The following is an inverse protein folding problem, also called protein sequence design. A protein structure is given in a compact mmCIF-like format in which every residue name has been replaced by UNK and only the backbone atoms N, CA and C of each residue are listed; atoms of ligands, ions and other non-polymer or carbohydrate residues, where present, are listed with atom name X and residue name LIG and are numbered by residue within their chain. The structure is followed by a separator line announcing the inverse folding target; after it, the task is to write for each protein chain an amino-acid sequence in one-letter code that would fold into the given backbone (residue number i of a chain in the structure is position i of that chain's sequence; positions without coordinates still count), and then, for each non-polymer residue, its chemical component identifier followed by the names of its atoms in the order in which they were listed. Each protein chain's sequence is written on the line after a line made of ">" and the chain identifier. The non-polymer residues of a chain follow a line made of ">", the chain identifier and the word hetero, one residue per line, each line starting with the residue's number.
data_IF_786739865222
#
_entry.id   IF_786739865222
#
_cell.length_a   1.000
_cell.length_b   1.000
_cell.length_c   1.000
_cell.angle_alpha   90.00
_cell.angle_beta   90.00
_cell.angle_gamma   90.00
#
_symmetry.space_group_name_H-M   'P 1'
#
loop_
_entity.id
_entity.type
_entity.pdbx_description
1 polymer ?
#
# COMPACT_ATOMS: atom_id res chain seq x y z
N UNK A 1 -11.36 20.03 -8.77
CA UNK A 1 -12.38 19.54 -9.26
C UNK A 1 -12.48 18.79 -9.22
N UNK A 2 -12.27 17.16 -8.32
CA UNK A 2 -12.94 15.93 -8.59
C UNK A 2 -14.22 15.69 -8.33
N UNK A 3 -14.86 15.33 -9.69
CA UNK A 3 -16.01 14.59 -9.97
C UNK A 3 -16.46 13.27 -9.45
N UNK A 4 -16.97 14.03 -7.63
CA UNK A 4 -17.92 12.27 -7.43
C UNK A 4 -18.50 10.91 -8.35
N UNK A 5 -18.87 11.80 -9.59
CA UNK A 5 -19.79 11.06 -10.44
C UNK A 5 -18.94 10.12 -11.54
N UNK A 6 -17.80 9.72 -11.34
CA UNK A 6 -17.24 8.84 -12.08
C UNK A 6 -16.93 7.33 -11.82
N UNK A 7 -18.45 6.45 -11.70
CA UNK A 7 -18.78 5.20 -12.36
C UNK A 7 -17.40 4.29 -12.69
N UNK A 8 -17.59 2.75 -11.94
CA UNK A 8 -16.24 2.18 -11.77
C UNK A 8 -15.46 2.18 -13.17
N UNK A 9 -16.22 2.39 -14.47
CA UNK A 9 -15.87 2.42 -15.55
C UNK A 9 -14.72 3.61 -15.90
N UNK A 10 -14.90 4.82 -15.33
CA UNK A 10 -14.05 5.71 -15.70
C UNK A 10 -13.03 5.72 -14.72
N UNK A 11 -12.71 4.90 -13.52
CA UNK A 11 -11.35 4.76 -12.74
C UNK A 11 -10.56 3.38 -13.37
N UNK A 12 -11.50 2.29 -14.22
CA UNK A 12 -10.46 1.51 -15.40
C UNK A 12 -9.77 2.19 -16.57
N UNK A 13 -10.44 3.07 -16.85
CA UNK A 13 -9.85 4.10 -18.02
C UNK A 13 -8.65 5.06 -17.27
N UNK A 14 -9.08 5.24 -16.25
CA UNK A 14 -7.57 6.39 -15.42
C UNK A 14 -6.26 5.29 -15.47
N UNK A 15 -6.63 4.26 -14.80
CA UNK A 15 -5.56 3.31 -14.65
C UNK A 15 -5.14 2.57 -15.28
N UNK A 16 -5.76 2.33 -16.78
CA UNK A 16 -4.99 1.94 -18.19
C UNK A 16 -4.15 2.91 -18.52
N UNK A 17 -4.61 4.33 -18.67
CA UNK A 17 -3.81 5.34 -18.88
C UNK A 17 -2.36 5.79 -17.98
N UNK A 18 -2.98 5.51 -16.41
CA UNK A 18 -1.41 5.36 -15.70
C UNK A 18 -0.79 4.38 -16.20
N UNK A 19 -0.91 3.20 -16.37
CA UNK A 19 -0.03 1.86 -16.63
C UNK A 19 0.53 2.79 -18.46
N UNK A 20 -0.09 2.55 -19.52
CA UNK A 20 0.55 2.92 -20.58
C UNK A 20 1.38 4.21 -19.84
N UNK A 21 1.60 5.28 -19.38
CA UNK A 21 2.04 5.94 -19.33
C UNK A 21 3.47 5.60 -18.11
N UNK A 22 3.19 5.06 -17.77
CA UNK A 22 4.49 4.11 -17.04
C UNK A 22 5.29 3.39 -17.70
N UNK A 23 4.75 2.57 -18.44
CA UNK A 23 5.49 1.76 -19.31
C UNK A 23 6.05 2.53 -20.30
N UNK A 24 5.58 3.72 -21.55
CA UNK A 24 6.28 4.24 -22.39
C UNK A 24 6.61 5.10 -21.81
N UNK A 25 6.68 5.71 -20.85
CA UNK A 25 7.58 7.37 -20.07
C UNK A 25 8.16 6.68 -19.22
N UNK A 26 8.19 5.53 -18.61
CA UNK A 26 8.55 5.55 -16.82
C UNK A 26 7.89 6.45 -16.01
N UNK A 27 8.55 6.69 -14.95
CA UNK A 27 7.92 7.64 -13.92
C UNK A 27 8.25 9.00 -13.70
N UNK A 28 8.55 9.62 -15.06
CA UNK A 28 9.35 11.10 -14.94
C UNK A 28 8.01 11.48 -15.13
N UNK A 29 7.27 11.72 -15.86
CA UNK A 29 6.38 12.65 -16.15
C UNK A 29 5.11 12.54 -15.37
N UNK A 30 4.75 11.83 -14.76
CA UNK A 30 4.03 11.10 -13.34
C UNK A 30 4.77 12.04 -12.39
N UNK A 31 5.86 12.10 -12.12
CA UNK A 31 7.05 12.58 -10.89
C UNK A 31 6.99 14.17 -11.24
N UNK A 32 7.06 14.71 -12.40
CA UNK A 32 6.82 15.79 -12.96
C UNK A 32 5.49 16.55 -12.37
N UNK A 33 4.63 15.54 -13.19
CA UNK A 33 3.10 16.33 -12.55
C UNK A 33 2.91 16.33 -11.54
N UNK A 34 3.52 15.18 -10.73
CA UNK A 34 3.06 15.66 -8.90
C UNK A 34 3.19 16.66 -8.51
N UNK A 35 4.79 17.12 -8.93
CA UNK A 35 5.61 18.08 -8.41
C UNK A 35 5.15 19.14 -8.97
N UNK A 36 4.44 19.47 -10.01
CA UNK A 36 3.52 20.79 -10.72
C UNK A 36 2.10 20.53 -9.91
N UNK A 37 1.53 19.95 -9.13
CA UNK A 37 0.47 20.02 -8.80
C UNK A 37 0.52 20.05 -7.11
N UNK A 38 1.86 20.20 -6.73
CA UNK A 38 2.17 19.79 -5.06
C UNK A 38 1.80 18.42 -4.53
N UNK A 39 1.74 17.72 -5.34
CA UNK A 39 1.54 16.18 -4.64
C UNK A 39 2.50 15.64 -4.04
N UNK A 40 2.43 15.52 -3.00
CA UNK A 40 3.34 14.38 -1.88
C UNK A 40 2.95 13.30 -0.84
N UNK A 41 3.58 12.29 -0.93
CA UNK A 41 3.84 11.51 0.19
C UNK A 41 4.80 11.35 1.28
N UNK A 42 4.62 11.06 2.34
CA UNK A 42 5.56 11.15 3.60
C UNK A 42 5.24 9.51 4.00
N UNK A 43 6.70 8.98 4.12
CA UNK A 43 7.03 7.65 4.50
C UNK A 43 8.16 7.69 6.13
N UNK A 44 7.07 7.26 6.95
CA UNK A 44 8.14 7.10 8.56
C UNK A 44 8.36 6.25 9.10
N UNK A 45 9.56 6.27 9.29
CA UNK A 45 9.89 5.33 9.61
C UNK A 45 10.89 5.15 11.18
N UNK A 46 9.63 4.69 12.40
CA UNK A 46 10.09 5.31 13.83
C UNK A 46 10.87 3.38 14.18
N UNK A 47 11.70 3.53 15.21
CA UNK A 47 12.30 2.97 15.85
C UNK A 47 12.14 2.92 17.24
N UNK A 48 11.54 2.08 17.85
CA UNK A 48 11.78 2.18 19.71
C UNK A 48 12.61 0.95 20.14
N UNK A 49 13.13 0.74 21.50
CA UNK A 49 13.21 -0.34 22.12
C UNK A 49 11.94 -1.70 22.16
N UNK A 50 10.90 -1.84 21.85
CA UNK A 50 10.00 -2.70 22.21
C UNK A 50 9.21 -2.56 20.79
N UNK A 51 9.82 -2.05 19.50
CA UNK A 51 9.30 -2.20 17.50
C UNK A 51 9.53 -1.04 17.15
N UNK A 52 9.36 -1.43 15.96
CA UNK A 52 9.41 -1.08 14.47
C UNK A 52 8.37 -0.63 13.60
N UNK A 53 8.06 0.63 13.45
CA UNK A 53 6.90 0.93 12.50
C UNK A 53 7.53 1.99 11.67
N UNK A 54 6.43 1.34 10.49
CA UNK A 54 6.46 2.16 9.15
C UNK A 54 5.21 3.02 8.78
N UNK A 55 4.80 3.87 8.62
CA UNK A 55 3.89 4.23 8.07
C UNK A 55 3.74 5.19 6.95
N UNK A 56 2.90 5.31 6.11
CA UNK A 56 3.22 5.88 4.43
C UNK A 56 1.91 6.88 4.79
N UNK A 57 1.84 7.84 4.27
CA UNK A 57 0.47 8.91 4.39
C UNK A 57 0.74 9.81 3.34
N UNK A 58 -0.48 9.68 2.29
CA UNK A 58 -0.72 9.90 1.29
C UNK A 58 -1.71 11.14 1.11
N UNK A 59 -1.54 12.61 1.06
CA UNK A 59 -2.19 13.75 1.37
C UNK A 59 -3.21 14.35 0.38
N UNK A 60 -4.17 13.30 0.00
CA UNK A 60 -5.25 12.96 -0.94
C UNK A 60 -6.03 12.23 -0.57
N UNK A 61 -7.76 12.49 -0.58
CA UNK A 61 -8.54 12.19 -0.49
C UNK A 61 -8.79 10.89 -1.05
N UNK A 62 -9.13 9.83 -0.32
CA UNK A 62 -9.23 8.65 -1.09
C UNK A 62 -10.71 8.17 -1.26
N UNK A 63 -10.57 7.73 -2.71
CA UNK A 63 -11.97 7.76 -3.45
C UNK A 63 -12.65 6.74 -2.28
N UNK A 64 -13.88 6.80 -2.48
CA UNK A 64 -14.68 5.59 -1.79
C UNK A 64 -14.57 3.79 -2.71
N UNK A 65 -14.32 4.23 -3.86
CA UNK A 65 -14.12 2.88 -4.64
C UNK A 65 -12.96 2.20 -4.05
N UNK A 66 -11.69 2.84 -3.66
CA UNK A 66 -10.19 2.68 -3.62
C UNK A 66 -10.68 2.00 -2.08
N UNK A 67 -11.70 3.17 -1.14
CA UNK A 67 -11.46 2.76 0.30
C UNK A 67 -12.10 1.63 0.46
N UNK A 68 -13.36 1.09 0.00
CA UNK A 68 -14.14 0.08 -0.17
C UNK A 68 -13.26 -1.10 -0.90
N UNK A 69 -11.93 -1.05 -1.75
CA UNK A 69 -11.07 -2.38 -1.82
C UNK A 69 -10.22 -2.41 -1.20
N UNK A 70 -9.38 -1.76 -0.41
CA UNK A 70 -8.39 -1.52 0.49
C UNK A 70 -8.77 -2.32 1.21
N UNK A 71 -10.18 -1.42 2.37
CA UNK A 71 -10.88 -2.77 3.19
C UNK A 71 -10.90 -4.13 2.81
N UNK A 72 -11.37 -4.17 1.71
CA UNK A 72 -11.86 -5.57 1.53
C UNK A 72 -10.34 -6.55 1.30
N UNK A 73 -9.25 -5.86 0.75
CA UNK A 73 -7.99 -6.50 0.98
C UNK A 73 -7.73 -7.00 1.93
N UNK A 74 -7.70 -5.54 3.12
CA UNK A 74 -6.82 -6.28 4.74
C UNK A 74 -7.86 -6.93 5.14
N UNK A 75 -9.13 -7.17 4.81
CA UNK A 75 -9.90 -8.14 5.85
C UNK A 75 -9.95 -9.63 4.97
N UNK A 76 -9.45 -9.58 3.80
CA UNK A 76 -9.73 -10.84 3.42
C UNK A 76 -8.30 -11.84 3.89
N UNK A 77 -7.32 -11.66 4.72
CA UNK A 77 -6.68 -12.10 5.28
C UNK A 77 -6.47 -13.34 6.35
N UNK A 78 -6.66 -14.61 5.52
CA UNK A 78 -6.09 -15.75 6.42
C UNK A 78 -5.97 -17.12 5.34
N UNK A 79 -7.04 -17.20 3.96
CA UNK A 79 -7.18 -18.23 3.45
C UNK A 79 -7.12 -18.97 2.36
N UNK A 80 -6.21 -17.93 1.20
CA UNK A 80 -6.53 -18.05 0.33
C UNK A 80 -4.63 -16.91 -0.68
N UNK A 81 -4.20 -16.74 0.69
CA UNK A 81 -2.72 -16.17 0.04
C UNK A 81 -2.16 -16.93 -1.31
N UNK A 82 -2.03 -18.22 -1.25
CA UNK A 82 -1.61 -19.34 -2.59
C UNK A 82 -2.26 -18.67 -3.82
N UNK A 83 -3.36 -18.65 -3.26
CA UNK A 83 -4.21 -18.87 -4.35
C UNK A 83 -4.79 -16.92 -5.02
N UNK A 84 -4.22 -16.37 -3.96
CA UNK A 84 -4.02 -15.00 -4.89
C UNK A 84 -2.74 -14.36 -5.52
N UNK A 85 -2.03 -15.19 -5.53
CA UNK A 85 -0.27 -15.03 -6.02
C UNK A 85 -0.99 -15.88 -7.79
N UNK A 86 -1.61 -16.86 -7.72
CA UNK A 86 -2.37 -17.93 -8.16
C UNK A 86 -2.96 -17.56 -9.52
N UNK A 87 -3.79 -16.75 -9.11
CA UNK A 87 -4.84 -15.62 -9.97
C UNK A 87 -4.28 -14.69 -10.43
N UNK A 88 -3.09 -15.17 -11.38
CA UNK A 88 -2.43 -14.15 -12.50
C UNK A 88 -3.36 -13.50 -13.71
N UNK A 89 -4.50 -12.76 -12.98
CA UNK A 89 -4.97 -11.46 -13.55
C UNK A 89 -4.90 -10.64 -13.81
N UNK A 90 -3.24 -9.94 -13.76
CA UNK A 90 -2.90 -9.10 -15.01
C UNK A 90 -3.28 -7.59 -15.24
N UNK A 91 -4.20 -7.46 -14.61
CA UNK A 91 -4.96 -6.13 -15.22
C UNK A 91 -4.64 -5.32 -13.92
N UNK A 92 -4.02 -5.15 -12.93
CA UNK A 92 -3.56 -3.48 -12.24
C UNK A 92 -2.19 -4.13 -11.03
N UNK A 93 -1.16 -3.81 -11.91
CA UNK A 93 0.15 -3.10 -11.58
C UNK A 93 -0.08 -2.26 -10.57
N UNK A 94 0.24 -1.92 -9.22
CA UNK A 94 0.22 -1.03 -8.75
C UNK A 94 -0.37 -2.03 -7.03
N UNK A 95 -0.25 -1.03 -6.04
CA UNK A 95 -0.41 -1.38 -4.78
C UNK A 95 -1.16 -2.90 -3.98
N UNK A 96 -1.66 -3.85 -5.37
CA UNK A 96 -2.39 -5.00 -4.94
C UNK A 96 -0.80 -6.13 -4.60
N UNK A 97 0.46 -5.63 -5.18
CA UNK A 97 1.33 -7.09 -5.00
C UNK A 97 1.70 -6.17 -3.70
N UNK A 98 2.42 -5.13 -3.82
CA UNK A 98 3.24 -4.39 -2.37
C UNK A 98 2.59 -5.30 -1.09
N UNK A 99 0.87 -5.08 -1.00
CA UNK A 99 0.40 -5.07 0.40
C UNK A 99 0.57 -6.45 0.44
N UNK A 100 0.17 -7.95 -0.10
CA UNK A 100 0.34 -8.58 -0.46
C UNK A 100 1.91 -9.67 -0.31
N UNK A 101 2.87 -8.69 -0.48
CA UNK A 101 4.13 -8.87 -0.54
C UNK A 101 4.51 -8.49 1.89
N UNK A 102 4.26 -7.30 1.99
CA UNK A 102 4.38 -6.55 3.33
C UNK A 102 3.43 -7.78 4.37
N UNK A 103 2.09 -8.69 4.15
CA UNK A 103 1.47 -9.09 4.29
C UNK A 103 2.27 -10.39 5.20
N UNK A 104 2.87 -11.12 3.52
CA UNK A 104 3.70 -12.45 3.67
C UNK A 104 4.75 -12.13 4.77
N UNK A 105 5.91 -11.03 4.28
CA UNK A 105 7.04 -10.53 5.75
C UNK A 105 6.58 -10.81 6.69
N UNK A 106 5.21 -10.02 7.33
CA UNK A 106 4.45 -9.65 8.44
C UNK A 106 4.30 -10.99 9.02
N UNK A 107 3.42 -11.78 8.29
CA UNK A 107 3.21 -13.20 8.64
C UNK A 107 4.84 -14.45 9.35
N UNK A 108 5.53 -13.92 8.11
CA UNK A 108 6.98 -15.02 8.46
C UNK A 108 7.69 -14.27 10.21
N UNK A 109 7.06 -13.26 10.72
CA UNK A 109 7.17 -12.58 11.77
C UNK A 109 6.45 -13.15 13.15
N UNK A 110 5.19 -13.82 12.73
CA UNK A 110 4.15 -14.03 13.38
C UNK A 110 3.01 -13.12 14.06
N UNK A 111 3.02 -11.85 12.93
CA UNK A 111 2.25 -10.61 12.80
C UNK A 111 1.03 -11.58 12.19
N UNK A 112 -0.05 -12.05 12.86
CA UNK A 112 -1.13 -12.69 12.15
C UNK A 112 -2.73 -11.84 12.40
N UNK A 113 -2.53 -11.88 13.16
CA UNK A 113 -3.70 -10.19 13.36
C UNK A 113 -3.55 -8.53 13.02
N UNK A 114 -3.94 -8.06 12.47
CA UNK A 114 -4.14 -6.83 11.81
C UNK A 114 -2.86 -6.73 11.25
N UNK A 115 -2.05 -7.42 10.61
CA UNK A 115 -0.58 -6.93 10.64
C UNK A 115 -0.76 -5.56 9.66
N UNK A 116 -1.36 -5.02 8.91
CA UNK A 116 -1.31 -3.67 8.32
C UNK A 116 -2.72 -2.87 8.71
N UNK A 117 -2.39 -2.09 9.01
CA UNK A 117 -3.07 -1.21 9.77
C UNK A 117 -3.86 0.34 8.76
N UNK A 118 -5.23 0.76 8.64
CA UNK A 118 -4.93 2.30 7.65
C UNK A 118 -6.21 2.82 8.37
N UNK A 119 -5.31 4.09 8.61
CA UNK A 119 -6.28 5.69 9.23
C UNK A 119 -6.72 6.25 7.96
N UNK A 120 -8.14 6.69 7.84
CA UNK A 120 -8.55 7.76 6.90
C UNK A 120 -8.95 9.21 7.57
N UNK A 121 -8.42 9.96 7.04
CA UNK A 121 -8.70 11.62 7.30
C UNK A 121 -9.13 11.97 6.10
N UNK A 122 -10.05 13.45 6.30
CA UNK A 122 -10.79 13.94 5.22
C UNK A 122 -9.84 14.18 3.91
N UNK A 123 -8.34 14.77 4.25
CA UNK A 123 -7.56 15.05 3.33
C UNK A 123 -6.26 14.25 3.61
N UNK A 124 -6.78 13.15 4.05
CA UNK A 124 -4.87 12.08 4.01
C UNK A 124 -5.49 10.62 4.19
N UNK A 125 -4.91 9.92 3.77
CA UNK A 125 -4.91 8.72 3.78
C UNK A 125 -3.18 7.75 4.42
N UNK A 126 -3.57 7.06 5.85
CA UNK A 126 -2.18 6.29 6.15
C UNK A 126 -2.16 5.10 6.13
N UNK A 127 -1.64 4.54 6.06
CA UNK A 127 -1.31 3.22 5.81
C UNK A 127 0.03 2.82 6.29
N UNK A 128 0.24 1.53 7.61
CA UNK A 128 1.32 1.74 7.80
C UNK A 128 1.22 -0.05 8.63
N UNK A 129 2.32 -0.39 9.19
CA UNK A 129 2.42 -1.23 10.37
C UNK A 129 3.19 -1.40 11.51
N UNK A 130 3.30 -2.00 12.64
CA UNK A 130 4.01 -1.88 14.17
C UNK A 130 3.95 -3.58 14.18
N UNK A 131 5.64 -3.67 13.74
CA UNK A 131 6.46 -4.97 14.18
C UNK A 131 7.45 -4.51 15.74
N UNK A 132 6.43 -5.83 16.11
CA UNK A 132 7.28 -5.87 17.95
C UNK A 132 8.43 -6.52 17.84
N UNK A 133 9.67 -5.65 18.94
CA UNK A 133 11.06 -6.53 18.45
C UNK A 133 10.69 -7.95 19.06
N UNK A 134 9.98 -8.37 20.00
CA UNK A 134 9.74 -9.39 20.70
C UNK A 134 9.50 -10.53 18.92
N UNK A 135 8.73 -10.15 18.36
CA UNK A 135 8.66 -11.02 16.98
C UNK A 135 9.87 -10.62 16.02
N UNK A 136 10.89 -10.52 16.41
CA UNK A 136 11.85 -10.23 15.34
C UNK A 136 12.89 -11.60 15.66
N UNK A 137 13.64 -12.07 14.97
CA UNK A 137 14.20 -12.92 15.05
C UNK A 137 15.58 -12.47 15.69
N UNK A 138 15.88 -13.28 16.59
CA UNK A 138 17.54 -12.27 17.50
C UNK A 138 18.44 -12.13 16.15
N UNK A 139 18.76 -11.18 16.43
CA UNK A 139 19.92 -10.91 14.95
C UNK A 139 21.20 -11.94 15.74
N UNK A 140 22.10 -12.45 14.60
CA UNK A 140 23.06 -13.19 15.50
C UNK A 140 24.22 -12.34 15.60
N UNK A 141 24.67 -12.17 17.00
CA UNK A 141 25.65 -11.26 17.49
C UNK A 141 26.67 -10.98 15.91
N UNK A 142 26.76 -9.50 15.27
CA UNK A 142 27.87 -9.23 14.89
C UNK A 142 28.99 -9.81 15.23
N UNK A 143 29.60 -10.78 14.89
CA UNK A 143 31.05 -10.91 15.28
C UNK A 143 31.54 -10.15 14.84
N UNK A 144 32.15 -9.50 16.16
CA UNK A 144 33.27 -8.09 16.36
C UNK A 144 34.64 -8.68 15.78
#
# INVERSE_FOLDING_TARGET
>A
NYDESRDDSGYRDVLEQFKKEIEEHGDRNLVQMARESDLYYDIVFKSNPNSFSIWVCNYIPISRVEKERLITRLNLNHFDMEHAFDQGDDLNEGAGLGLNLIMKILDSYGVRQEPIRVVFYPDATKIGFVLKRENMPATAPRSA
#
